data_IF_847029501712
#
_entry.id   IF_847029501712
#
_cell.length_a   1.000
_cell.length_b   1.000
_cell.length_c   1.000
_cell.angle_alpha   90.00
_cell.angle_beta   90.00
_cell.angle_gamma   90.00
#
_symmetry.space_group_name_H-M   'P 1'
#
loop_
_entity.id
_entity.type
_entity.pdbx_description
1 polymer ?
#
# COMPACT_ATOMS: atom_id res chain seq x y z
N UNK A 1 -10.08 -11.98 42.99
CA UNK A 1 -11.29 -10.97 43.54
C UNK A 1 -11.66 -10.80 42.33
N UNK A 2 -13.12 -10.37 41.86
CA UNK A 2 -13.14 -9.84 40.51
C UNK A 2 -12.92 -8.67 39.60
N UNK A 3 -12.78 -9.08 38.35
CA UNK A 3 -13.30 -7.84 37.53
C UNK A 3 -14.52 -7.42 37.51
N UNK A 4 -15.16 -6.08 37.56
CA UNK A 4 -16.19 -5.86 36.85
C UNK A 4 -16.97 -4.47 37.25
N UNK A 5 -15.78 -3.48 38.15
CA UNK A 5 -16.57 -2.38 38.92
C UNK A 5 -16.26 -0.61 37.55
N UNK A 6 -15.55 -0.70 36.85
CA UNK A 6 -15.16 0.54 35.98
C UNK A 6 -16.26 0.65 35.00
N UNK A 7 -17.48 -0.14 34.37
CA UNK A 7 -17.90 -0.16 33.11
C UNK A 7 -19.52 0.59 33.31
N UNK A 8 -19.74 0.86 34.90
CA UNK A 8 -20.74 1.76 35.07
C UNK A 8 -21.21 3.34 35.42
N UNK A 9 -20.43 4.55 34.91
CA UNK A 9 -20.45 5.64 34.78
C UNK A 9 -20.84 6.25 33.52
N UNK A 10 -21.70 5.75 32.71
CA UNK A 10 -21.98 6.05 31.10
C UNK A 10 -23.33 6.35 31.12
N UNK A 11 -24.52 6.38 32.14
CA UNK A 11 -25.70 6.48 32.31
C UNK A 11 -26.76 7.03 33.21
N UNK A 12 -25.94 8.25 33.41
CA UNK A 12 -27.37 9.16 34.13
C UNK A 12 -26.61 10.61 34.45
N UNK A 13 -27.13 11.29 32.61
CA UNK A 13 -27.36 13.14 32.83
C UNK A 13 -28.16 12.96 31.61
N UNK A 14 -29.60 12.53 31.52
CA UNK A 14 -30.13 12.85 30.14
C UNK A 14 -30.73 13.80 31.11
N UNK A 15 -31.17 15.29 31.12
CA UNK A 15 -32.34 16.00 31.83
C UNK A 15 -31.74 17.49 33.06
N UNK A 16 -30.89 18.45 32.04
CA UNK A 16 -30.95 19.90 32.71
C UNK A 16 -30.94 20.75 31.19
N UNK A 17 -31.81 21.41 30.94
CA UNK A 17 -32.20 22.30 29.95
C UNK A 17 -33.09 23.78 29.99
N UNK A 18 -32.12 24.51 30.70
CA UNK A 18 -32.97 26.04 30.70
C UNK A 18 -33.04 26.25 29.63
N UNK A 19 -34.67 26.42 28.97
CA UNK A 19 -34.89 27.77 27.72
C UNK A 19 -34.60 28.91 28.06
N UNK A 20 -34.53 29.72 27.12
CA UNK A 20 -34.63 31.07 26.51
C UNK A 20 -33.92 32.02 27.07
N UNK A 21 -32.66 32.26 26.00
CA UNK A 21 -32.58 33.60 25.80
C UNK A 21 -31.88 33.97 24.76
N UNK A 22 -32.49 35.68 24.45
CA UNK A 22 -32.71 35.96 22.99
C UNK A 22 -31.16 36.45 22.67
N UNK A 23 -31.19 35.96 21.01
CA UNK A 23 -29.75 36.36 20.70
C UNK A 23 -29.90 37.77 20.31
N UNK A 24 -28.39 38.39 21.37
CA UNK A 24 -27.49 39.58 20.50
C UNK A 24 -27.62 40.26 18.88
N UNK A 25 -28.07 41.16 18.68
CA UNK A 25 -27.68 41.60 17.26
C UNK A 25 -26.46 42.07 17.28
N UNK A 26 -25.32 41.86 16.19
CA UNK A 26 -23.98 42.50 16.00
C UNK A 26 -24.22 43.87 15.93
N UNK A 27 -22.77 43.92 16.47
CA UNK A 27 -22.95 45.67 16.32
C UNK A 27 -22.24 45.88 14.94
N UNK A 28 -23.02 47.45 14.57
CA UNK A 28 -22.66 48.06 13.46
C UNK A 28 -20.87 48.16 13.27
N UNK A 29 -19.71 48.02 12.17
CA UNK A 29 -18.61 48.11 12.03
C UNK A 29 -18.00 49.97 12.04
N UNK A 30 -17.93 50.44 12.98
CA UNK A 30 -17.18 51.88 12.48
C UNK A 30 -16.32 52.13 11.25
N UNK A 31 -16.78 52.88 10.73
CA UNK A 31 -16.04 53.85 9.53
C UNK A 31 -14.68 54.48 10.16
N UNK A 32 -13.60 53.81 9.82
CA UNK A 32 -12.33 54.77 10.05
C UNK A 32 -11.80 56.01 8.99
N UNK A 33 -11.89 57.32 9.93
CA UNK A 33 -11.76 58.19 9.07
C UNK A 33 -9.75 58.49 8.51
N UNK A 34 -10.10 58.88 7.50
CA UNK A 34 -8.06 59.17 7.13
C UNK A 34 -7.64 60.41 7.91
N UNK A 35 -6.51 60.30 8.28
CA UNK A 35 -5.79 61.81 9.21
C UNK A 35 -4.28 61.15 8.58
N UNK A 36 -3.76 62.51 7.67
CA UNK A 36 -2.26 62.28 6.99
C UNK A 36 -1.24 62.63 7.83
N UNK A 37 0.11 61.87 7.53
CA UNK A 37 1.57 62.19 8.11
C UNK A 37 1.99 61.38 8.57
N UNK A 38 2.82 60.62 8.02
CA UNK A 38 4.35 60.00 8.60
C UNK A 38 4.68 59.56 7.78
N UNK A 39 5.82 59.21 7.77
CA UNK A 39 7.34 59.32 6.73
C UNK A 39 6.98 57.75 5.93
N UNK A 40 7.68 57.87 4.85
CA UNK A 40 7.49 56.75 3.55
C UNK A 40 8.46 55.75 3.57
N UNK A 41 8.11 54.66 4.20
CA UNK A 41 9.01 53.08 4.11
C UNK A 41 8.46 52.53 3.30
N UNK A 42 9.53 52.76 2.08
CA UNK A 42 9.50 51.95 0.88
C UNK A 42 8.40 50.72 0.57
N UNK A 43 7.62 50.82 -0.24
CA UNK A 43 6.47 49.38 -0.60
C UNK A 43 7.36 48.04 -0.32
N UNK A 44 7.19 47.35 0.21
CA UNK A 44 7.53 46.14 0.03
C UNK A 44 6.55 45.67 -0.79
N UNK A 45 6.97 44.84 -2.13
CA UNK A 45 5.87 44.41 -2.87
C UNK A 45 4.98 43.52 -2.36
N UNK A 46 3.69 44.11 -2.34
CA UNK A 46 2.79 43.33 -1.98
C UNK A 46 1.75 42.27 -3.25
N UNK A 47 2.99 41.82 -3.36
CA UNK A 47 2.82 40.34 -4.61
C UNK A 47 1.74 39.39 -4.01
N UNK A 48 0.17 40.14 -4.06
CA UNK A 48 -0.31 38.60 -4.07
C UNK A 48 -0.18 38.15 -5.44
N UNK A 49 0.29 36.55 -4.91
CA UNK A 49 0.87 35.10 -5.45
C UNK A 49 -0.51 35.08 -6.85
N UNK A 50 0.36 35.91 -7.77
CA UNK A 50 -0.67 35.72 -8.89
C UNK A 50 -0.58 34.60 -9.86
N UNK A 51 -2.01 34.26 -9.72
CA UNK A 51 -2.67 32.59 -10.81
C UNK A 51 -2.03 32.97 -11.64
N UNK A 52 -0.86 32.89 -11.90
CA UNK A 52 -0.32 32.58 -13.34
C UNK A 52 0.83 31.46 -13.41
N UNK A 53 0.53 30.65 -13.97
CA UNK A 53 1.33 29.37 -14.34
C UNK A 53 1.36 28.01 -13.56
N UNK A 54 0.21 27.52 -12.97
CA UNK A 54 0.16 26.49 -13.71
C UNK A 54 -1.46 26.16 -14.94
N UNK A 55 -0.56 25.92 -15.65
CA UNK A 55 -0.89 25.81 -17.47
C UNK A 55 -1.72 24.98 -17.04
N UNK A 56 -2.94 24.37 -16.28
CA UNK A 56 -3.67 22.71 -16.83
C UNK A 56 -4.12 22.47 -18.26
N UNK A 57 -3.60 22.22 -18.76
CA UNK A 57 -4.02 22.00 -20.72
C UNK A 57 -3.46 20.21 -20.33
N UNK A 58 -4.91 19.64 -20.69
CA UNK A 58 -5.10 18.01 -21.23
C UNK A 58 -3.99 17.18 -21.61
N UNK A 59 -2.69 18.06 -21.73
CA UNK A 59 -2.14 17.54 -22.48
C UNK A 59 -0.42 17.90 -21.80
N UNK A 60 -0.16 18.51 -20.64
CA UNK A 60 1.19 19.08 -20.14
C UNK A 60 1.84 18.01 -19.25
N UNK A 61 3.13 17.54 -20.01
CA UNK A 61 3.90 16.43 -19.52
C UNK A 61 4.26 17.03 -17.68
N UNK A 62 4.25 15.75 -17.14
CA UNK A 62 4.28 15.73 -16.03
C UNK A 62 5.50 16.00 -15.44
N UNK A 63 5.59 17.40 -14.66
CA UNK A 63 6.68 18.04 -13.77
C UNK A 63 7.69 16.56 -14.09
N UNK A 64 9.20 16.90 -13.78
CA UNK A 64 9.88 15.59 -14.07
C UNK A 64 9.99 15.37 -12.34
N UNK A 65 9.85 15.83 -11.38
CA UNK A 65 9.29 15.68 -10.22
C UNK A 65 8.41 14.43 -9.81
N UNK A 66 7.14 14.50 -10.76
CA UNK A 66 6.40 13.89 -10.72
C UNK A 66 6.68 12.78 -11.34
N UNK A 67 7.10 12.39 -12.76
CA UNK A 67 7.41 11.58 -13.14
C UNK A 67 8.63 10.46 -12.36
N UNK A 68 9.58 11.35 -11.17
CA UNK A 68 10.35 10.13 -10.73
C UNK A 68 9.60 9.56 -9.36
N UNK A 69 8.49 10.26 -9.24
CA UNK A 69 7.73 9.80 -8.25
C UNK A 69 6.84 9.23 -8.39
N UNK A 70 6.32 8.65 -9.65
CA UNK A 70 5.70 7.53 -10.08
C UNK A 70 6.11 6.40 -10.47
N UNK A 71 7.66 6.64 -10.83
CA UNK A 71 8.83 5.32 -10.84
C UNK A 71 8.78 5.08 -9.12
N UNK A 72 9.12 5.72 -8.28
CA UNK A 72 9.47 5.10 -6.97
C UNK A 72 8.08 4.42 -6.65
N UNK A 73 7.04 5.33 -7.09
CA UNK A 73 5.58 4.05 -6.14
C UNK A 73 5.78 3.11 -7.04
N UNK A 74 5.87 2.66 -8.26
CA UNK A 74 5.74 0.85 -8.94
C UNK A 74 6.94 0.35 -8.13
N UNK A 75 8.41 1.15 -8.14
CA UNK A 75 9.00 0.23 -7.80
C UNK A 75 8.64 -0.14 -6.06
N UNK A 76 8.41 0.50 -5.41
CA UNK A 76 7.68 0.04 -4.14
C UNK A 76 6.35 -1.01 -4.47
N UNK A 77 5.58 -0.71 -5.19
CA UNK A 77 5.01 -1.75 -5.55
C UNK A 77 5.95 -3.46 -5.69
N UNK A 78 6.64 -3.33 -7.01
CA UNK A 78 7.80 -4.30 -7.10
C UNK A 78 8.43 -4.81 -5.77
N UNK A 79 8.73 -3.89 -4.86
CA UNK A 79 9.01 -4.29 -3.46
C UNK A 79 8.28 -5.40 -2.73
N UNK A 80 6.96 -4.77 -2.65
CA UNK A 80 6.23 -5.52 -2.12
C UNK A 80 5.86 -7.14 -2.57
N UNK A 81 5.59 -7.14 -4.04
CA UNK A 81 5.55 -7.95 -4.78
C UNK A 81 6.51 -8.80 -4.73
N UNK A 82 7.87 -8.92 -5.02
CA UNK A 82 9.02 -9.59 -4.71
C UNK A 82 9.09 -10.43 -3.07
N UNK A 83 8.92 -9.64 -1.88
CA UNK A 83 9.01 -10.18 -0.58
C UNK A 83 7.68 -11.27 -0.30
N UNK A 84 6.58 -10.64 -0.96
CA UNK A 84 5.74 -11.87 -0.97
C UNK A 84 5.83 -13.00 -1.70
N UNK A 85 6.26 -12.70 -2.68
CA UNK A 85 6.88 -14.47 -4.10
C UNK A 85 7.42 -14.60 -3.17
N UNK A 86 9.08 -14.28 -2.08
CA UNK A 86 9.98 -14.71 -1.59
C UNK A 86 9.08 -15.49 -0.27
N UNK A 87 8.17 -15.04 0.09
CA UNK A 87 7.44 -15.39 1.35
C UNK A 87 6.98 -16.95 0.85
N UNK A 88 5.47 -16.57 0.03
CA UNK A 88 4.93 -18.01 -0.59
C UNK A 88 5.78 -18.68 -1.13
N UNK A 89 6.95 -18.67 -1.87
CA UNK A 89 8.13 -19.57 -2.38
C UNK A 89 8.58 -20.81 -1.02
N UNK A 90 9.16 -19.75 0.14
CA UNK A 90 9.65 -20.38 1.25
C UNK A 90 8.44 -21.54 1.75
N UNK A 91 7.37 -20.84 1.86
CA UNK A 91 5.76 -22.00 2.36
C UNK A 91 5.50 -23.31 1.18
N UNK A 92 5.50 -22.81 0.43
CA UNK A 92 5.31 -24.32 -0.74
C UNK A 92 6.40 -25.28 -1.12
N UNK A 93 7.35 -24.19 -1.18
CA UNK A 93 8.47 -24.62 -1.82
C UNK A 93 9.23 -25.47 -0.56
N UNK A 94 9.03 -25.59 0.58
CA UNK A 94 9.66 -26.35 2.15
C UNK A 94 8.58 -27.02 2.64
N UNK A 95 7.00 -26.87 2.03
CA UNK A 95 5.77 -27.91 2.55
C UNK A 95 5.97 -27.05 4.00
N UNK A 96 5.98 -25.78 4.42
CA UNK A 96 6.13 -25.25 5.52
C UNK A 96 4.80 -24.59 5.80
N UNK A 97 3.84 -25.33 7.26
CA UNK A 97 2.78 -24.08 7.42
C UNK A 97 2.54 -22.85 7.29
N UNK A 98 1.29 -21.85 7.42
CA UNK A 98 1.44 -20.50 7.39
C UNK A 98 1.42 -20.29 9.35
N UNK A 99 2.01 -19.64 9.84
CA UNK A 99 2.29 -18.85 10.80
C UNK A 99 1.41 -17.72 10.62
N UNK A 100 0.61 -17.79 12.36
CA UNK A 100 -0.43 -16.67 12.53
C UNK A 100 0.25 -15.57 12.21
N UNK A 101 0.99 -14.63 12.33
CA UNK A 101 2.08 -13.72 12.70
C UNK A 101 2.54 -13.76 11.18
N UNK A 102 3.14 -14.67 10.65
CA UNK A 102 3.44 -14.76 8.73
C UNK A 102 2.05 -13.87 8.15
N UNK A 103 1.01 -14.18 8.38
CA UNK A 103 -0.34 -14.19 7.79
C UNK A 103 -0.72 -12.33 7.56
N UNK A 104 -0.31 -12.16 9.10
CA UNK A 104 -0.70 -10.74 9.37
C UNK A 104 0.31 -9.56 8.54
N UNK A 105 1.90 -9.97 8.96
CA UNK A 105 2.66 -9.52 7.95
C UNK A 105 3.04 -9.60 6.57
N UNK A 106 2.24 -11.04 5.54
CA UNK A 106 1.37 -10.47 4.42
C UNK A 106 0.85 -9.49 4.04
N UNK A 107 -0.64 -9.42 5.18
CA UNK A 107 -1.48 -8.77 5.30
C UNK A 107 -0.97 -7.03 5.15
N UNK A 108 0.27 -6.78 5.81
CA UNK A 108 0.49 -5.39 6.34
C UNK A 108 2.14 -4.85 4.84
N UNK A 109 1.99 -6.28 4.09
CA UNK A 109 2.80 -6.00 3.26
C UNK A 109 1.71 -5.58 1.94
N UNK A 110 0.66 -6.08 1.67
CA UNK A 110 -0.70 -5.89 1.08
C UNK A 110 -0.82 -4.22 1.07
N UNK A 111 -1.42 -4.27 2.44
CA UNK A 111 -1.61 -2.98 2.70
C UNK A 111 -0.60 -1.82 2.79
N UNK A 112 0.19 -2.03 3.25
CA UNK A 112 1.46 -0.91 2.56
C UNK A 112 1.29 -0.95 1.10
N UNK A 113 1.21 -1.80 0.51
CA UNK A 113 1.28 -1.59 -1.39
C UNK A 113 0.04 -0.82 -1.63
N UNK A 114 -1.23 -0.73 -0.97
CA UNK A 114 -2.20 0.04 -1.22
C UNK A 114 -2.48 1.55 -1.04
N UNK A 115 -0.83 2.02 -0.59
CA UNK A 115 -0.74 3.62 -0.68
C UNK A 115 0.35 4.00 -2.02
N UNK A 116 1.00 3.35 -2.33
CA UNK A 116 1.35 3.61 -4.07
C UNK A 116 0.32 3.38 -5.12
N UNK A 117 0.18 2.48 -4.65
CA UNK A 117 -1.53 1.99 -5.96
C UNK A 117 -2.08 3.04 -6.02
N UNK A 118 -2.72 3.91 -4.97
CA UNK A 118 -3.89 4.71 -4.36
C UNK A 118 -3.03 6.53 -5.53
N UNK A 119 -1.66 5.84 -5.05
CA UNK A 119 -0.75 7.28 -5.28
C UNK A 119 -0.37 7.08 -7.01
N UNK A 120 -0.75 6.32 -7.70
CA UNK A 120 0.04 6.21 -8.61
C UNK A 120 -1.85 6.36 -9.63
N UNK A 121 -2.95 5.76 -9.15
CA UNK A 121 -4.35 5.72 -9.62
C UNK A 121 -4.88 7.22 -9.81
N UNK A 122 -4.95 7.65 -8.55
CA UNK A 122 -5.49 8.84 -8.02
C UNK A 122 -5.11 10.61 -7.91
N UNK A 123 -3.42 10.13 -8.41
CA UNK A 123 -2.80 11.09 -8.40
C UNK A 123 -2.06 11.24 -7.18
N UNK A 124 -0.70 11.72 -6.83
CA UNK A 124 0.11 12.15 -5.77
C UNK A 124 -0.49 12.79 -4.62
N UNK A 125 -0.55 11.96 -3.42
CA UNK A 125 -1.54 12.74 -1.98
C UNK A 125 -1.16 12.65 -0.67
N UNK A 126 -0.27 13.46 0.14
CA UNK A 126 0.32 12.80 1.45
C UNK A 126 -0.80 12.00 2.61
N UNK A 127 -2.05 11.90 2.04
CA UNK A 127 -2.95 11.17 3.10
C UNK A 127 -2.78 9.87 2.72
N UNK A 128 -2.42 9.32 1.20
CA UNK A 128 -1.93 7.97 1.02
C UNK A 128 -0.79 7.49 1.94
N UNK A 129 -0.07 8.33 1.87
CA UNK A 129 1.36 7.96 2.85
C UNK A 129 0.96 7.45 3.89
N UNK A 130 -0.03 8.37 4.72
CA UNK A 130 0.13 7.89 6.17
C UNK A 130 -0.78 6.15 6.29
N UNK A 131 -1.43 5.62 5.23
CA UNK A 131 -2.67 4.30 5.37
C UNK A 131 -0.98 3.72 5.19
N UNK A 132 0.22 3.67 4.02
CA UNK A 132 1.29 2.74 4.13
C UNK A 132 2.54 2.87 5.47
N UNK A 133 2.14 3.90 6.14
CA UNK A 133 3.00 3.99 7.72
C UNK A 133 2.22 3.35 8.25
N UNK A 134 0.66 3.31 8.42
CA UNK A 134 -0.15 2.38 9.53
C UNK A 134 0.16 1.07 9.10
N UNK A 135 0.07 0.49 7.87
CA UNK A 135 0.21 -0.79 7.53
C UNK A 135 1.77 -1.34 7.96
N UNK A 136 2.83 -0.23 7.90
CA UNK A 136 4.25 -1.09 8.01
C UNK A 136 4.37 -0.80 9.20
N UNK A 137 3.73 0.03 10.61
CA UNK A 137 3.77 -0.06 11.54
C UNK A 137 3.00 -1.23 12.21
N UNK A 138 1.96 -1.75 11.66
CA UNK A 138 1.33 -3.17 11.97
C UNK A 138 2.38 -4.17 11.52
N UNK A 139 2.86 -4.12 10.13
CA UNK A 139 3.89 -5.00 10.10
C UNK A 139 5.18 -5.58 10.68
N UNK A 140 5.76 -3.71 11.15
CA UNK A 140 7.05 -3.68 12.25
C UNK A 140 6.69 -4.48 13.78
N UNK A 141 5.26 -4.37 14.01
CA UNK A 141 4.91 -4.79 15.25
C UNK A 141 4.97 -6.23 15.29
N UNK A 142 4.54 -6.83 14.59
CA UNK A 142 4.09 -8.48 14.06
C UNK A 142 5.92 -8.98 14.36
N UNK A 143 6.31 -8.65 13.22
CA UNK A 143 7.72 -8.49 13.09
C UNK A 143 9.03 -8.63 14.08
N UNK A 144 8.66 -7.82 14.79
CA UNK A 144 9.79 -7.29 15.63
C UNK A 144 9.11 -8.07 17.14
N UNK A 145 7.57 -8.95 17.06
CA UNK A 145 7.48 -9.73 18.34
C UNK A 145 7.98 -11.10 18.20
N UNK A 146 8.17 -11.57 16.94
CA UNK A 146 8.98 -12.88 16.56
C UNK A 146 10.43 -12.33 16.82
N UNK A 147 11.08 -11.25 16.50
CA UNK A 147 12.88 -11.10 16.81
C UNK A 147 12.48 -11.39 18.60
N UNK A 148 11.87 -10.50 19.45
CA UNK A 148 11.23 -10.82 20.60
C UNK A 148 11.45 -11.86 21.24
N UNK A 149 10.69 -13.36 20.64
CA UNK A 149 10.35 -14.27 20.72
C UNK A 149 11.56 -15.54 20.33
N UNK A 150 12.37 -14.66 19.78
CA UNK A 150 13.24 -15.40 18.90
C UNK A 150 14.69 -15.25 20.35
N UNK A 151 14.90 -14.20 20.63
CA UNK A 151 15.70 -13.75 21.50
C UNK A 151 15.46 -13.84 22.82
N UNK A 152 14.15 -14.52 23.51
CA UNK A 152 13.66 -15.44 24.53
C UNK A 152 13.92 -16.54 24.41
N UNK A 153 14.68 -17.09 23.83
CA UNK A 153 14.41 -18.59 23.14
C UNK A 153 13.09 -19.20 23.01
N UNK A 154 11.80 -18.78 23.11
CA UNK A 154 10.69 -19.28 22.61
C UNK A 154 10.08 -20.10 21.24
N UNK A 155 10.91 -19.08 20.23
CA UNK A 155 11.09 -19.29 18.72
C UNK A 155 12.03 -20.02 18.35
N UNK A 156 12.10 -21.48 18.00
CA UNK A 156 13.21 -22.03 17.24
C UNK A 156 12.75 -22.13 15.83
N UNK A 157 14.57 -21.46 15.68
CA UNK A 157 14.69 -20.90 14.11
C UNK A 157 14.88 -22.56 13.18
N UNK A 158 13.93 -22.13 11.97
CA UNK A 158 14.04 -23.40 10.92
C UNK A 158 14.71 -23.39 10.14
N UNK A 159 15.99 -23.43 10.02
CA UNK A 159 16.97 -23.87 8.59
C UNK A 159 16.36 -23.09 7.08
N UNK A 160 15.16 -23.47 7.00
CA UNK A 160 14.70 -23.01 5.82
C UNK A 160 13.76 -21.85 5.79
N UNK A 161 13.65 -21.34 6.84
CA UNK A 161 13.52 -19.57 6.94
C UNK A 161 14.72 -18.85 7.29
N UNK A 162 15.01 -19.44 6.43
CA UNK A 162 16.90 -18.29 6.47
C UNK A 162 17.27 -17.74 5.30
N UNK A 163 17.29 -16.72 4.88
CA UNK A 163 17.94 -16.01 3.81
C UNK A 163 18.95 -15.37 3.66
N UNK A 164 19.99 -15.46 2.53
CA UNK A 164 21.02 -14.86 2.73
C UNK A 164 21.41 -15.07 4.56
N UNK A 165 21.69 -15.76 4.68
CA UNK A 165 22.52 -16.00 6.49
C UNK A 165 21.54 -15.23 7.33
N UNK A 166 20.60 -14.96 7.30
CA UNK A 166 19.44 -13.99 8.34
C UNK A 166 18.36 -14.55 8.49
N UNK A 167 17.43 -14.49 9.44
CA UNK A 167 16.09 -15.33 9.72
C UNK A 167 15.43 -14.57 8.70
N UNK A 168 14.24 -14.95 8.32
CA UNK A 168 12.86 -13.90 7.20
C UNK A 168 12.36 -12.96 7.67
N UNK A 169 12.32 -13.35 9.07
CA UNK A 169 11.44 -12.34 10.56
C UNK A 169 12.19 -10.87 10.14
N UNK A 170 13.80 -11.31 10.07
CA UNK A 170 14.32 -9.38 10.08
C UNK A 170 14.32 -8.88 8.85
N UNK A 171 14.22 -9.89 7.88
CA UNK A 171 14.49 -9.26 6.38
C UNK A 171 12.66 -8.13 6.48
N UNK A 172 11.75 -8.58 6.81
CA UNK A 172 10.34 -8.43 6.87
C UNK A 172 10.44 -7.08 8.26
N UNK A 173 11.04 -7.24 8.95
CA UNK A 173 11.19 -6.03 9.74
C UNK A 173 11.88 -4.92 8.96
N UNK A 174 13.23 -5.24 8.20
CA UNK A 174 13.39 -4.33 7.28
C UNK A 174 13.35 -3.63 6.37
N UNK A 175 12.07 -4.15 5.74
CA UNK A 175 11.08 -3.70 4.73
C UNK A 175 10.02 -2.83 5.46
N UNK A 176 9.49 -3.39 6.56
CA UNK A 176 8.59 -2.30 6.95
C UNK A 176 9.27 -0.90 7.47
N UNK A 177 10.34 -1.35 8.10
CA UNK A 177 11.36 0.11 8.32
C UNK A 177 11.62 0.80 7.46
N UNK A 178 12.26 0.42 6.20
CA UNK A 178 12.63 1.18 4.71
C UNK A 178 11.28 1.24 4.16
N UNK A 179 9.81 0.72 4.16
CA UNK A 179 8.78 1.65 4.18
C UNK A 179 8.35 2.88 5.05
N UNK A 180 8.61 2.95 5.87
CA UNK A 180 8.27 3.78 6.97
C UNK A 180 8.81 5.02 6.49
N UNK A 181 10.63 4.85 6.40
CA UNK A 181 11.71 5.56 5.80
C UNK A 181 11.27 6.79 4.47
N UNK A 182 10.97 5.52 3.11
CA UNK A 182 10.93 6.08 2.07
C UNK A 182 9.47 6.52 2.10
N UNK A 183 8.66 6.28 2.88
CA UNK A 183 7.14 7.17 3.02
C UNK A 183 7.53 8.61 3.75
N UNK A 184 8.32 8.89 4.62
CA UNK A 184 8.46 9.81 5.34
C UNK A 184 9.64 10.84 4.15
N UNK A 185 10.80 10.41 3.19
CA UNK A 185 10.93 10.71 2.48
C UNK A 185 10.37 11.37 1.64
N UNK A 186 9.62 10.85 0.84
CA UNK A 186 8.37 11.23 0.09
C UNK A 186 7.59 12.50 0.44
N UNK A 187 6.92 12.22 1.77
CA UNK A 187 6.44 13.28 2.43
C UNK A 187 7.11 14.76 2.13
N UNK A 188 8.61 14.73 2.96
CA UNK A 188 9.79 16.01 2.86
C UNK A 188 9.89 16.23 1.68
N UNK A 189 10.26 15.68 0.55
CA UNK A 189 9.61 15.43 -0.69
C UNK A 189 8.70 16.39 -1.71
N UNK A 190 8.41 17.71 -0.75
CA UNK A 190 7.35 18.69 -1.02
C UNK A 190 7.01 18.55 -2.86
N UNK A 191 7.77 18.16 -3.67
CA UNK A 191 7.62 18.75 -5.07
C UNK A 191 6.66 17.80 -5.60
N UNK A 192 7.12 16.47 -5.18
CA UNK A 192 6.33 15.48 -5.52
C UNK A 192 4.52 15.30 -5.90
N UNK A 193 4.17 16.32 -4.53
CA UNK A 193 3.07 15.74 -4.46
C UNK A 193 2.19 17.31 -4.32
N UNK A 194 3.36 18.23 -4.39
CA UNK A 194 2.33 20.16 -4.41
C UNK A 194 2.37 19.79 -5.84
N UNK A 195 2.41 19.32 -6.80
CA UNK A 195 1.82 19.63 -8.28
C UNK A 195 0.38 18.86 -8.32
N UNK A 196 -0.01 19.55 -9.10
CA UNK A 196 -1.07 18.78 -9.53
C UNK A 196 -1.32 17.83 -10.07
N UNK A 197 -1.52 16.70 -9.80
CA UNK A 197 -1.72 15.54 -10.92
C UNK A 197 -2.73 14.44 -10.68
N UNK A 198 -3.29 14.06 -11.61
CA UNK A 198 -4.86 13.24 -12.04
C UNK A 198 -4.53 11.90 -11.80
N UNK A 199 -3.43 11.33 -11.32
CA UNK A 199 -3.13 9.81 -11.74
C UNK A 199 -3.14 8.97 -13.38
N UNK A 200 -2.61 8.29 -13.13
CA UNK A 200 -2.76 7.55 -14.46
C UNK A 200 -3.58 6.79 -15.40
N UNK A 201 -4.96 7.03 -14.99
CA UNK A 201 -6.05 7.42 -15.79
C UNK A 201 -5.93 7.00 -17.35
N UNK A 202 -5.62 8.86 -17.44
CA UNK A 202 -5.78 9.32 -18.47
C UNK A 202 -4.49 9.84 -18.98
N UNK A 203 -3.05 9.41 -18.59
CA UNK A 203 -1.86 9.54 -19.01
C UNK A 203 -1.52 8.37 -20.04
N UNK A 204 -0.61 8.99 -21.05
CA UNK A 204 -0.50 7.99 -22.32
C UNK A 204 1.07 7.85 -21.89
N UNK A 205 1.47 6.58 -21.85
CA UNK A 205 2.96 6.10 -21.70
C UNK A 205 2.99 5.13 -20.55
N UNK A 206 4.69 4.83 -21.23
CA UNK A 206 5.01 3.38 -20.35
C UNK A 206 4.86 3.15 -19.08
N UNK A 207 4.91 4.14 -17.97
CA UNK A 207 4.88 4.12 -16.87
C UNK A 207 3.03 3.42 -16.54
N UNK A 208 1.82 3.86 -17.47
CA UNK A 208 1.21 3.15 -17.14
C UNK A 208 1.06 1.69 -17.24
N UNK A 209 1.61 1.43 -18.38
CA UNK A 209 1.42 -0.47 -18.84
C UNK A 209 1.93 -0.83 -17.28
N UNK A 210 3.24 -0.48 -16.70
CA UNK A 210 3.79 -0.83 -15.86
C UNK A 210 3.16 -0.73 -13.92
N UNK A 211 1.96 0.19 -13.97
CA UNK A 211 1.49 0.69 -13.14
C UNK A 211 -0.14 -0.19 -13.34
N UNK A 212 -0.63 -0.80 -14.53
CA UNK A 212 -1.75 -1.37 -14.40
C UNK A 212 -1.18 -3.58 -14.60
N UNK A 213 -0.02 -3.31 -14.86
CA UNK A 213 0.81 -4.75 -14.46
C UNK A 213 1.45 -5.07 -13.10
N UNK A 214 1.69 -4.23 -11.97
CA UNK A 214 2.02 -4.23 -10.85
C UNK A 214 0.76 -4.25 -10.20
N UNK A 215 -0.19 -3.48 -10.30
CA UNK A 215 -1.87 -3.91 -10.10
C UNK A 215 -2.23 -4.81 -10.36
N UNK A 216 -1.99 -5.56 -11.15
CA UNK A 216 -2.96 -6.89 -11.61
C UNK A 216 -2.17 -7.96 -10.93
N UNK A 217 -0.40 -7.82 -10.97
CA UNK A 217 0.55 -8.90 -10.44
C UNK A 217 -0.02 -8.93 -8.51
N UNK A 218 0.09 -7.82 -8.26
CA UNK A 218 0.11 -7.61 -6.72
C UNK A 218 -1.86 -8.19 -6.79
N UNK A 219 -2.87 -7.97 -7.14
CA UNK A 219 -4.16 -8.34 -7.11
C UNK A 219 -4.40 -10.00 -7.62
N UNK A 220 -3.60 -10.67 -8.30
CA UNK A 220 -2.71 -12.29 -8.15
C UNK A 220 -2.28 -12.59 -6.76
N UNK A 221 -1.54 -12.16 -6.65
CA UNK A 221 -1.12 -12.68 -5.65
C UNK A 221 -1.85 -12.13 -4.12
N UNK A 222 -2.81 -10.93 -3.75
CA UNK A 222 -3.57 -10.82 -2.92
C UNK A 222 -4.91 -12.78 -2.84
N UNK A 223 -5.11 -12.69 -3.95
CA UNK A 223 -6.21 -13.72 -4.12
C UNK A 223 -5.72 -15.51 -3.69
N UNK A 224 -4.18 -15.43 -4.21
CA UNK A 224 -3.30 -16.70 -3.75
C UNK A 224 -2.61 -16.59 -1.98
N UNK A 225 -3.05 -15.33 -1.80
CA UNK A 225 -2.53 -15.44 -0.54
C UNK A 225 -3.87 -15.67 0.04
N UNK A 226 -5.41 -15.29 -0.37
CA UNK A 226 -6.34 -15.47 0.50
C UNK A 226 -6.74 -17.09 0.30
N UNK A 227 -6.63 -17.53 -0.98
CA UNK A 227 -6.70 -18.67 -1.13
C UNK A 227 -6.11 -20.00 -0.45
N UNK A 228 -4.94 -19.48 0.01
CA UNK A 228 -3.89 -20.22 1.05
C UNK A 228 -4.67 -20.11 2.45
N UNK A 229 -4.39 -18.67 2.65
CA UNK A 229 -5.12 -18.71 4.40
C UNK A 229 -6.36 -19.32 4.57
N UNK A 230 -7.34 -19.44 3.64
CA UNK A 230 -8.78 -20.23 4.10
C UNK A 230 -8.66 -21.75 3.61
N UNK A 231 -7.31 -22.31 2.73
CA UNK A 231 -7.35 -23.10 2.35
C UNK A 231 -6.49 -24.52 3.97
N UNK A 232 -5.37 -23.75 4.56
CA UNK A 232 -4.60 -24.06 5.59
C UNK A 232 -5.43 -23.57 7.00
N UNK A 233 -6.13 -22.89 6.98
CA UNK A 233 -7.06 -22.07 7.96
C UNK A 233 -7.76 -22.47 8.65
N UNK A 234 -8.85 -22.28 6.96
CA UNK A 234 -9.93 -22.57 7.18
C UNK A 234 -10.55 -20.96 7.42
N UNK A 235 -11.81 -20.51 8.19
CA UNK A 235 -12.61 -19.73 8.14
C UNK A 235 -11.98 -18.78 9.94
N UNK A 236 -11.54 -19.75 10.41
CA UNK A 236 -10.89 -19.46 11.93
C UNK A 236 -9.77 -18.92 12.43
N UNK A 237 -8.98 -19.04 13.27
CA UNK A 237 -7.67 -18.70 13.71
C UNK A 237 -6.60 -19.25 13.20
N UNK A 238 -5.51 -19.48 12.41
CA UNK A 238 -4.23 -19.69 12.23
C UNK A 238 -3.85 -20.95 13.74
N UNK A 239 -3.55 -22.20 13.83
CA UNK A 239 -3.06 -22.54 14.94
C UNK A 239 -1.84 -21.50 15.18
N UNK A 240 -2.15 -21.07 16.48
CA UNK A 240 -1.11 -20.74 16.98
C UNK A 240 0.11 -21.83 17.73
N UNK A 241 0.82 -21.70 16.97
CA UNK A 241 2.12 -22.33 17.36
C UNK A 241 3.26 -23.01 16.10
N UNK A 242 4.47 -22.96 15.81
CA UNK A 242 5.10 -23.27 14.87
C UNK A 242 5.53 -24.66 15.90
N UNK A 243 4.53 -25.84 16.03
CA UNK A 243 4.92 -26.72 16.33
C UNK A 243 4.82 -27.57 14.49
N UNK A 244 6.21 -27.75 14.84
CA UNK A 244 6.36 -28.37 13.45
C UNK A 244 5.98 -29.92 13.09
N UNK A 245 4.36 -29.81 13.32
CA UNK A 245 3.92 -31.25 13.16
C UNK A 245 4.17 -31.28 11.43
N UNK A 246 4.46 -32.00 10.87
CA UNK A 246 5.08 -32.21 9.75
C UNK A 246 3.99 -32.20 8.22
N UNK A 247 4.30 -32.07 7.52
CA UNK A 247 3.53 -32.15 6.36
C UNK A 247 2.04 -32.18 6.78
N UNK A 248 1.33 -30.98 6.80
CA UNK A 248 -0.27 -30.80 6.39
C UNK A 248 -0.08 -29.93 4.91
N UNK A 249 0.36 -31.00 4.00
CA UNK A 249 0.75 -30.39 2.41
C UNK A 249 -0.74 -29.99 2.31
N UNK A 250 -1.24 -29.56 2.17
CA UNK A 250 -2.36 -29.03 0.91
C UNK A 250 -1.39 -28.03 -0.02
N UNK A 251 -0.75 -29.34 -0.89
CA UNK A 251 -0.53 -28.45 -2.31
C UNK A 251 -1.16 -28.34 -3.55
N UNK A 252 -1.20 -27.38 -3.69
CA UNK A 252 -2.26 -26.86 -4.91
C UNK A 252 -1.94 -28.31 -5.87
N UNK A 253 -2.29 -28.86 -6.11
CA UNK A 253 -2.35 -30.59 -7.12
C UNK A 253 -3.30 -29.77 -8.22
N UNK A 254 -2.71 -29.13 -8.97
CA UNK A 254 -3.31 -28.86 -10.32
C UNK A 254 -3.65 -30.42 -11.07
N UNK A 255 -4.86 -30.98 -10.57
CA UNK A 255 -4.84 -32.63 -11.21
C UNK A 255 -5.52 -32.10 -12.61
N UNK A 256 -4.75 -31.98 -13.47
CA UNK A 256 -4.86 -32.34 -14.69
C UNK A 256 -5.52 -33.66 -15.21
N UNK A 257 -6.96 -33.59 -15.30
CA UNK A 257 -7.23 -35.30 -15.08
C UNK A 257 -6.31 -35.62 -16.46
N UNK A 258 -5.34 -35.75 -16.68
CA UNK A 258 -4.89 -36.93 -17.79
C UNK A 258 -4.69 -38.44 -16.80
N UNK A 259 -5.21 -39.55 -17.93
CA UNK A 259 -5.57 -40.75 -17.70
C UNK A 259 -4.45 -41.30 -17.35
N UNK A 260 -3.86 -40.72 -16.20
CA UNK A 260 -2.68 -41.66 -15.19
C UNK A 260 -2.22 -41.53 -13.60
N UNK A 261 -2.96 -40.93 -13.05
CA UNK A 261 -2.75 -41.06 -11.74
C UNK A 261 -1.15 -40.55 -11.03
N UNK A 262 -0.76 -39.68 -11.66
CA UNK A 262 0.94 -39.37 -11.37
C UNK A 262 0.22 -38.02 -10.78
N UNK A 263 0.70 -37.55 -9.08
CA UNK A 263 0.92 -36.75 -8.67
C UNK A 263 2.01 -35.80 -8.57
N UNK A 264 1.59 -34.87 -9.10
CA UNK A 264 2.90 -33.72 -9.96
C UNK A 264 3.59 -33.00 -8.91
N UNK A 265 4.73 -33.18 -8.00
CA UNK A 265 5.82 -32.61 -7.52
C UNK A 265 5.75 -30.71 -7.98
N UNK A 266 5.32 -30.41 -7.58
CA UNK A 266 6.12 -28.84 -8.31
C UNK A 266 7.44 -28.31 -7.63
N UNK A 267 8.59 -28.98 -7.76
CA UNK A 267 9.98 -28.24 -7.59
C UNK A 267 9.62 -27.15 -6.93
N UNK A 268 10.48 -26.34 -6.59
CA UNK A 268 11.53 -25.30 -5.88
C UNK A 268 11.02 -24.04 -7.20
N UNK A 269 12.23 -24.51 -8.33
CA UNK A 269 12.22 -23.79 -9.35
C UNK A 269 10.89 -23.86 -10.77
N UNK A 270 10.02 -24.66 -10.26
CA UNK A 270 8.64 -24.77 -10.59
C UNK A 270 7.85 -23.82 -10.27
N UNK A 271 7.67 -23.87 -8.87
CA UNK A 271 7.00 -22.65 -8.67
C UNK A 271 7.14 -21.34 -8.49
N UNK A 272 8.79 -21.13 -8.65
CA UNK A 272 9.03 -19.61 -9.23
C UNK A 272 9.01 -19.50 -10.38
N UNK A 273 8.99 -20.66 -11.55
CA UNK A 273 8.85 -20.53 -12.71
C UNK A 273 6.72 -20.04 -12.67
N UNK A 274 6.68 -20.70 -12.53
CA UNK A 274 4.93 -20.13 -12.29
C UNK A 274 4.33 -18.94 -11.42
N UNK A 275 5.44 -18.37 -10.71
CA UNK A 275 5.06 -16.93 -10.13
C UNK A 275 5.97 -16.00 -11.08
N UNK A 276 7.04 -15.98 -11.94
CA UNK A 276 7.50 -15.66 -13.19
C UNK A 276 6.23 -15.31 -14.24
N UNK A 277 5.98 -16.75 -14.54
CA UNK A 277 4.93 -16.75 -15.61
C UNK A 277 3.59 -15.75 -15.22
N UNK A 278 2.84 -15.74 -13.96
CA UNK A 278 2.24 -15.13 -13.51
C UNK A 278 2.71 -13.57 -13.66
N UNK A 279 3.67 -13.42 -13.40
CA UNK A 279 4.38 -11.46 -13.44
C UNK A 279 4.72 -11.06 -15.08
N UNK A 280 5.03 -12.35 -15.92
CA UNK A 280 4.65 -11.93 -17.76
C UNK A 280 3.38 -11.75 -17.99
N UNK A 281 2.19 -12.74 -17.14
CA UNK A 281 0.79 -12.33 -17.71
C UNK A 281 0.19 -11.18 -17.58
N UNK A 282 0.90 -10.60 -16.62
CA UNK A 282 0.03 -9.38 -15.92
C UNK A 282 0.98 -8.26 -16.49
N UNK A 283 2.14 -8.78 -17.12
CA UNK A 283 2.76 -7.45 -18.05
C UNK A 283 2.59 -7.51 -19.15
N UNK A 284 1.74 -8.53 -20.41
CA UNK A 284 1.43 -8.76 -21.23
C UNK A 284 -0.27 -8.30 -21.24
N UNK A 285 -1.05 -8.17 -19.95
CA UNK A 285 -2.48 -7.76 -19.79
C UNK A 285 -2.23 -6.16 -19.52
N UNK A 286 -1.20 -6.04 -18.92
CA UNK A 286 -1.07 -4.69 -18.65
C UNK A 286 -0.94 -3.61 -19.89
N UNK A 287 0.33 -4.42 -20.87
CA UNK A 287 0.52 -3.99 -22.08
C UNK A 287 -0.55 -3.72 -23.07
N UNK A 288 -1.67 -4.61 -23.18
CA UNK A 288 -2.60 -4.70 -24.02
C UNK A 288 -3.91 -3.79 -23.22
N UNK A 289 -4.22 -3.09 -22.07
CA UNK A 289 -5.23 -2.53 -21.50
C UNK A 289 -4.77 -1.31 -22.07
N UNK A 290 -3.39 -0.56 -22.04
CA UNK A 290 -2.45 0.67 -22.38
C UNK A 290 -2.82 0.42 -24.00
N UNK A 291 -2.26 -0.51 -24.86
CA UNK A 291 -2.27 -0.11 -26.28
C UNK A 291 -4.39 -0.23 -26.50
N UNK A 292 -5.26 -0.73 -25.69
CA UNK A 292 -6.34 -0.67 -26.10
C UNK A 292 -6.74 0.74 -26.12
N UNK A 293 -6.37 1.40 -24.86
CA UNK A 293 -6.92 2.92 -24.51
C UNK A 293 -5.77 3.90 -25.34
N UNK A 294 -5.00 3.66 -25.90
CA UNK A 294 -4.27 4.46 -26.71
C UNK A 294 -4.76 4.65 -28.44
N UNK A 295 -4.88 3.32 -28.77
CA UNK A 295 -6.32 3.05 -29.88
C UNK A 295 -7.29 3.96 -29.86
N UNK A 296 -7.96 3.81 -28.95
CA UNK A 296 -9.54 4.61 -28.75
C UNK A 296 -9.25 6.11 -28.82
N UNK A 297 -7.80 6.26 -27.86
CA UNK A 297 -8.26 7.92 -28.01
C UNK A 297 -7.24 8.52 -29.05
N UNK A 298 -6.90 7.61 -29.95
CA UNK A 298 -6.83 7.71 -31.46
C UNK A 298 -8.01 7.92 -32.13
N UNK A 299 -8.82 7.32 -31.69
CA UNK A 299 -9.92 6.61 -32.88
C UNK A 299 -10.91 8.09 -32.70
N UNK A 300 -10.65 8.56 -30.52
CA UNK A 300 -11.55 9.81 -30.53
C UNK A 300 -11.07 10.88 -30.62
N UNK A 301 -9.99 11.38 -31.29
CA UNK A 301 -9.23 12.54 -31.91
C UNK A 301 -9.74 12.29 -33.57
N UNK A 302 -10.57 12.93 -34.02
CA UNK A 302 -10.75 12.84 -35.37
C UNK A 302 -9.35 13.62 -35.88
N UNK A 303 -9.28 12.87 -37.17
CA UNK A 303 -8.13 13.29 -38.28
C UNK A 303 -8.22 14.75 -38.50
N UNK A 304 -7.73 15.94 -37.87
CA UNK A 304 -8.88 17.14 -38.38
C UNK A 304 -9.20 17.34 -39.86
N UNK A 305 -10.39 17.89 -40.40
CA UNK A 305 -10.56 18.53 -41.26
C UNK A 305 -9.30 19.70 -41.58
#
# INVERSE_FOLDING_TARGET
MNLNSTLGAAYTLKGALPQGMKEPKPPKAPTMSKKPGMPEFPEGDSGHPDGSAIQSGPDNEPTPSVGSARWVNITAIGVVIGAITVAITQQYGYGMAPSALGVVERSALIGAAIAPMLNLLRGMRPNHYAIAILAAVVGCAASGRQILDHATGDLTLDPNEVVFGRPMFEWAFAIFLAVVLACAAMLLWTSSWRAVDRGLFHHRGAARAFTFSTIIWLFVYVVLSLVQVVANCGITMCPADPSSTGAQSFEFTFSVAGSGGVEASISIPGFVTVMLGIGLISFIAGAIINGRVLRESQRRSPKGA
#
